data_IF_653741974912
#
_entry.id   IF_653741974912
#
_cell.length_a   1.000
_cell.length_b   1.000
_cell.length_c   1.000
_cell.angle_alpha   90.00
_cell.angle_beta   90.00
_cell.angle_gamma   90.00
#
_symmetry.space_group_name_H-M   'P 1'
#
loop_
_entity.id
_entity.type
_entity.pdbx_description
1 polymer ?
#
# COMPACT_ATOMS: atom_id res chain seq x y z
N UNK A 1 -8.80 9.15 -17.49
CA UNK A 1 -7.95 10.47 -18.69
C UNK A 1 -7.17 9.77 -19.40
N UNK A 2 -7.85 10.61 -21.17
CA UNK A 2 -6.39 10.20 -21.76
C UNK A 2 -5.88 11.43 -22.35
N UNK A 3 -4.25 11.08 -22.60
CA UNK A 3 -3.63 12.31 -22.50
C UNK A 3 -2.51 12.09 -23.70
N UNK A 4 -3.16 12.40 -24.61
CA UNK A 4 -1.72 12.43 -26.12
C UNK A 4 -0.69 13.43 -25.70
N UNK A 5 0.56 13.08 -26.18
CA UNK A 5 1.69 14.15 -26.61
C UNK A 5 1.56 15.47 -26.95
N UNK A 6 0.30 15.48 -28.37
CA UNK A 6 -0.30 16.52 -28.57
C UNK A 6 -1.26 17.57 -28.07
N UNK A 7 -1.75 16.83 -26.92
CA UNK A 7 -2.68 17.58 -25.90
C UNK A 7 -1.28 18.69 -24.77
N UNK A 8 -0.16 17.70 -24.50
CA UNK A 8 0.17 18.40 -23.73
C UNK A 8 1.63 19.12 -24.31
N UNK A 9 1.78 19.52 -25.35
CA UNK A 9 2.45 19.53 -26.37
C UNK A 9 1.72 21.41 -26.33
N UNK A 10 0.19 21.58 -26.48
CA UNK A 10 -0.60 22.48 -26.74
C UNK A 10 -0.43 23.28 -25.27
N UNK A 11 -0.68 22.74 -24.36
CA UNK A 11 -0.43 23.24 -23.16
C UNK A 11 0.63 23.60 -22.33
N UNK A 12 1.63 22.98 -22.58
CA UNK A 12 3.34 22.80 -22.05
C UNK A 12 4.11 22.66 -23.84
N UNK A 13 4.41 23.99 -24.42
CA UNK A 13 5.36 23.92 -26.00
C UNK A 13 6.57 22.92 -25.34
N UNK A 14 7.34 23.49 -24.98
CA UNK A 14 8.50 23.25 -23.81
C UNK A 14 8.61 21.39 -24.15
N UNK A 15 7.70 20.58 -23.52
CA UNK A 15 7.36 19.46 -22.82
C UNK A 15 8.08 18.22 -24.21
N UNK A 16 8.02 18.99 -25.93
CA UNK A 16 8.95 18.29 -26.44
C UNK A 16 10.29 18.14 -26.54
N UNK A 17 10.80 19.03 -25.77
CA UNK A 17 12.41 18.53 -25.05
C UNK A 17 12.30 17.74 -24.60
N UNK A 18 11.42 17.22 -23.49
CA UNK A 18 11.40 16.40 -22.44
C UNK A 18 11.36 14.95 -22.87
N UNK A 19 12.94 14.40 -22.01
CA UNK A 19 12.29 12.94 -22.31
C UNK A 19 11.09 12.08 -21.68
N UNK A 20 10.92 11.19 -22.89
CA UNK A 20 9.19 10.44 -22.40
C UNK A 20 9.54 10.02 -20.98
N UNK A 21 10.79 9.50 -20.83
CA UNK A 21 11.20 9.11 -18.97
C UNK A 21 10.55 9.99 -18.44
N UNK A 22 11.00 11.07 -18.44
CA UNK A 22 11.24 12.08 -16.93
C UNK A 22 9.68 12.43 -17.32
N UNK A 23 8.81 12.53 -18.46
CA UNK A 23 7.28 12.99 -18.34
C UNK A 23 6.72 11.94 -17.65
N UNK A 24 6.86 10.38 -17.84
CA UNK A 24 6.37 9.38 -17.05
C UNK A 24 6.85 9.32 -15.51
N UNK A 25 7.66 10.04 -14.86
CA UNK A 25 8.08 10.21 -13.62
C UNK A 25 7.21 11.23 -13.49
N UNK A 26 7.34 12.50 -13.98
CA UNK A 26 6.76 13.50 -13.76
C UNK A 26 4.80 13.30 -13.41
N UNK A 27 3.84 12.33 -14.20
CA UNK A 27 2.71 11.75 -14.20
C UNK A 27 2.53 10.98 -13.12
N UNK A 28 3.90 10.13 -12.74
CA UNK A 28 3.50 9.66 -11.24
C UNK A 28 3.51 10.15 -9.81
N UNK A 29 4.84 11.54 -10.43
CA UNK A 29 4.77 12.46 -8.96
C UNK A 29 3.92 13.25 -8.83
N UNK A 30 2.79 13.41 -9.47
CA UNK A 30 1.71 13.89 -9.55
C UNK A 30 0.91 13.17 -9.44
N UNK A 31 0.78 11.96 -9.03
CA UNK A 31 -0.32 10.94 -8.46
C UNK A 31 -1.21 10.46 -9.35
N UNK A 32 -0.71 10.63 -10.69
CA UNK A 32 -1.68 9.55 -11.53
C UNK A 32 -0.75 7.94 -11.95
N UNK A 33 -1.41 7.32 -12.10
CA UNK A 33 -1.32 5.60 -12.28
C UNK A 33 -1.44 5.38 -13.73
N UNK A 34 -0.27 5.34 -14.79
CA UNK A 34 -0.50 5.13 -15.64
C UNK A 34 -1.00 3.66 -16.32
N UNK A 35 -1.95 3.58 -16.86
CA UNK A 35 -2.45 2.44 -16.97
C UNK A 35 -2.46 1.33 -17.89
N UNK A 36 -1.84 2.39 -19.23
CA UNK A 36 -1.41 2.11 -20.32
C UNK A 36 -0.69 3.02 -21.37
N UNK A 37 0.10 3.17 -22.09
CA UNK A 37 1.13 3.94 -23.25
C UNK A 37 0.65 3.25 -24.87
N UNK A 38 0.31 3.91 -25.18
CA UNK A 38 0.10 3.32 -26.51
C UNK A 38 0.62 4.13 -27.98
N UNK A 39 1.55 3.48 -28.11
CA UNK A 39 2.57 3.99 -29.40
C UNK A 39 1.37 4.19 -30.74
N UNK A 40 1.40 5.88 -31.29
CA UNK A 40 0.66 5.73 -32.61
C UNK A 40 1.89 6.20 -33.38
N UNK A 41 2.03 5.28 -34.54
CA UNK A 41 2.81 6.08 -35.55
C UNK A 41 2.15 6.58 -36.77
N UNK A 42 2.27 7.96 -36.88
CA UNK A 42 1.53 8.58 -38.38
C UNK A 42 2.04 7.98 -39.42
N UNK A 43 1.88 7.80 -40.54
CA UNK A 43 2.36 7.67 -41.54
C UNK A 43 2.94 8.71 -42.63
N UNK A 44 2.89 9.97 -42.07
CA UNK A 44 3.44 11.21 -42.77
C UNK A 44 5.15 11.07 -43.26
N UNK A 45 5.92 11.90 -44.24
CA UNK A 45 7.27 11.92 -44.19
C UNK A 45 7.91 11.50 -42.79
N UNK A 46 7.68 11.93 -41.94
CA UNK A 46 8.46 12.05 -41.02
C UNK A 46 7.85 10.99 -39.95
N UNK A 47 8.42 9.90 -39.54
CA UNK A 47 8.39 9.05 -38.04
C UNK A 47 7.90 9.52 -36.95
N UNK A 48 6.60 10.69 -37.02
CA UNK A 48 6.25 11.05 -35.53
C UNK A 48 5.28 10.05 -34.80
N UNK A 49 6.45 9.85 -33.26
CA UNK A 49 5.78 8.85 -32.56
C UNK A 49 4.81 9.25 -31.83
N UNK A 50 3.44 9.24 -31.81
CA UNK A 50 2.54 10.15 -30.72
C UNK A 50 2.83 8.62 -29.48
N UNK A 51 2.68 9.51 -28.32
CA UNK A 51 2.67 8.95 -26.80
C UNK A 51 0.75 9.09 -26.70
N UNK A 52 -0.14 7.90 -26.45
CA UNK A 52 -0.74 8.63 -25.44
C UNK A 52 -1.12 7.61 -24.35
N UNK A 53 -1.34 8.45 -23.40
CA UNK A 53 -1.37 7.87 -21.91
C UNK A 53 -3.10 7.70 -21.19
N UNK A 54 -3.12 6.70 -21.19
CA UNK A 54 -4.32 6.30 -20.10
C UNK A 54 -3.87 6.39 -18.35
N UNK A 55 -4.38 7.54 -17.78
CA UNK A 55 -3.90 7.70 -16.49
C UNK A 55 -5.14 7.43 -15.60
N UNK A 56 -5.53 7.06 -14.35
CA UNK A 56 -6.43 7.74 -13.61
C UNK A 56 -5.37 7.74 -12.27
N UNK A 57 -5.83 8.95 -11.67
CA UNK A 57 -5.83 9.73 -10.22
C UNK A 57 -5.34 8.26 -9.16
N UNK A 58 -3.92 8.08 -8.84
CA UNK A 58 -3.79 7.80 -7.27
C UNK A 58 -4.70 7.82 -6.47
N UNK A 59 -5.49 7.26 -5.59
CA UNK A 59 -6.47 7.55 -4.51
C UNK A 59 -7.03 8.93 -4.78
N UNK A 60 -8.55 8.91 -4.14
CA UNK A 60 -9.26 10.09 -4.69
C UNK A 60 -9.19 11.63 -3.29
N UNK A 61 -7.54 11.52 -3.45
CA UNK A 61 -6.86 12.35 -2.97
C UNK A 61 -7.10 13.71 -3.61
N UNK A 62 -6.70 13.63 -5.02
CA UNK A 62 -6.02 14.97 -5.94
C UNK A 62 -7.66 14.31 -7.00
N UNK A 63 -8.52 15.48 -7.10
CA UNK A 63 -9.21 15.25 -7.89
C UNK A 63 -8.83 16.73 -9.62
N UNK A 64 -8.45 16.27 -10.94
CA UNK A 64 -7.96 17.05 -12.17
C UNK A 64 -9.23 17.29 -12.70
N UNK A 65 -10.19 18.20 -12.34
CA UNK A 65 -10.73 19.03 -13.38
C UNK A 65 -10.88 18.87 -14.66
N UNK A 66 -9.81 19.43 -14.50
CA UNK A 66 -9.65 19.58 -16.17
C UNK A 66 -8.11 19.25 -17.05
N UNK A 67 -7.84 18.69 -17.78
CA UNK A 67 -6.28 18.72 -18.41
C UNK A 67 -5.47 19.97 -18.22
N UNK A 68 -6.07 21.09 -18.37
CA UNK A 68 -5.08 22.52 -17.99
C UNK A 68 -4.86 22.56 -16.29
N UNK A 69 -5.66 21.96 -15.62
CA UNK A 69 -4.94 22.04 -14.60
C UNK A 69 -3.76 20.82 -14.19
N UNK A 70 -4.32 19.78 -14.51
CA UNK A 70 -2.97 18.60 -14.63
C UNK A 70 -1.64 18.90 -15.61
N UNK A 71 -1.96 20.10 -16.76
CA UNK A 71 -0.95 20.79 -17.18
C UNK A 71 0.09 21.48 -16.14
N UNK A 72 -0.62 22.26 -15.39
CA UNK A 72 0.12 23.05 -14.11
C UNK A 72 0.57 22.03 -13.54
N UNK A 73 0.50 21.14 -12.87
CA UNK A 73 0.86 20.16 -11.91
C UNK A 73 2.13 19.40 -12.59
N UNK A 74 2.08 19.28 -13.79
CA UNK A 74 2.71 18.45 -15.00
C UNK A 74 3.93 19.67 -14.83
N UNK A 75 3.87 20.82 -15.17
CA UNK A 75 4.75 22.07 -15.58
C UNK A 75 5.93 22.63 -14.32
N UNK A 76 5.41 22.02 -13.02
CA UNK A 76 5.54 22.59 -11.79
C UNK A 76 6.43 21.35 -11.54
N UNK A 77 6.31 19.97 -11.53
CA UNK A 77 7.24 19.04 -11.54
C UNK A 77 8.60 19.36 -12.54
N UNK A 78 8.21 19.14 -14.19
CA UNK A 78 9.36 19.54 -15.11
C UNK A 78 9.95 20.75 -14.87
N UNK A 79 9.55 21.70 -14.26
CA UNK A 79 10.09 23.19 -13.75
C UNK A 79 9.88 24.16 -15.46
N UNK A 80 8.64 23.74 -16.37
CA UNK A 80 8.64 24.28 -17.27
C UNK A 80 7.82 25.44 -17.20
N UNK A 81 8.22 26.63 -17.58
CA UNK A 81 7.72 28.49 -17.20
C UNK A 81 7.31 28.80 -18.44
N UNK A 82 7.86 28.25 -19.76
CA UNK A 82 6.95 28.85 -20.81
C UNK A 82 5.39 28.59 -21.47
N UNK A 83 4.83 29.92 -21.32
CA UNK A 83 3.59 29.45 -22.29
C UNK A 83 3.32 29.62 -23.53
N UNK A 84 2.68 29.12 -24.53
CA UNK A 84 2.81 28.67 -25.95
C UNK A 84 2.34 30.25 -26.36
N UNK A 85 2.95 30.88 -27.34
CA UNK A 85 2.58 31.97 -28.20
C UNK A 85 1.03 32.15 -28.94
N UNK A 86 1.03 33.63 -29.14
CA UNK A 86 -0.19 33.29 -29.88
C UNK A 86 -0.64 32.71 -31.16
N UNK A 87 0.89 32.81 -31.88
CA UNK A 87 0.63 32.30 -33.17
C UNK A 87 1.06 30.32 -32.71
N UNK A 88 1.49 30.13 -31.94
CA UNK A 88 1.48 28.22 -31.61
C UNK A 88 -0.03 28.13 -31.29
N UNK A 89 -0.54 28.95 -30.65
CA UNK A 89 -2.25 28.56 -30.27
C UNK A 89 -3.37 28.42 -31.33
N UNK A 90 -2.98 29.82 -32.26
CA UNK A 90 -3.93 29.83 -33.41
C UNK A 90 -3.03 28.59 -34.29
N UNK A 91 -1.95 28.59 -34.39
CA UNK A 91 -1.98 27.15 -35.94
C UNK A 91 -2.68 25.73 -35.24
N UNK A 92 -2.90 25.90 -33.64
CA UNK A 92 -2.97 24.19 -33.34
C UNK A 92 -4.92 24.34 -33.23
N UNK A 93 -5.44 25.54 -32.89
CA UNK A 93 -7.23 25.48 -32.35
C UNK A 93 -7.88 25.44 -34.41
N UNK A 94 -7.01 26.10 -34.84
CA UNK A 94 -7.15 26.26 -36.88
C UNK A 94 -6.85 24.85 -37.50
N UNK A 95 -6.28 23.73 -36.72
CA UNK A 95 -5.71 22.28 -37.54
C UNK A 95 -7.13 21.55 -37.41
N UNK A 96 -8.41 21.28 -38.13
CA UNK A 96 -9.70 20.97 -38.13
C UNK A 96 -9.36 19.33 -37.97
N UNK A 97 -8.14 18.87 -38.13
CA UNK A 97 -8.09 17.63 -37.95
C UNK A 97 -7.54 17.27 -36.66
N UNK A 98 -6.78 17.55 -36.51
CA UNK A 98 -5.86 17.37 -34.74
C UNK A 98 -7.29 18.04 -33.81
N UNK A 99 -7.46 18.71 -33.96
CA UNK A 99 -9.01 19.02 -33.22
C UNK A 99 -10.05 18.00 -33.19
N UNK A 100 -10.58 17.53 -34.16
CA UNK A 100 -11.32 15.89 -34.40
C UNK A 100 -10.46 15.05 -34.04
N UNK A 101 -9.55 14.78 -34.28
CA UNK A 101 -8.38 13.39 -33.77
C UNK A 101 -8.52 13.47 -32.18
N UNK A 102 -8.27 14.36 -31.46
CA UNK A 102 -8.25 14.93 -29.70
C UNK A 102 -9.44 14.85 -29.39
N UNK A 103 -10.73 15.38 -29.76
CA UNK A 103 -12.04 15.03 -29.72
C UNK A 103 -12.29 13.49 -29.59
N UNK A 104 -12.05 13.08 -31.18
CA UNK A 104 -12.50 10.89 -31.05
C UNK A 104 -11.44 10.23 -29.94
N UNK A 105 -10.20 10.34 -29.65
CA UNK A 105 -9.27 9.97 -28.67
C UNK A 105 -10.18 10.21 -27.60
N UNK A 106 -10.76 11.46 -27.03
CA UNK A 106 -11.54 11.36 -25.53
C UNK A 106 -13.11 11.01 -25.73
N UNK A 107 -13.52 10.33 -26.75
CA UNK A 107 -14.46 10.02 -26.73
C UNK A 107 -16.10 11.04 -26.98
N UNK A 108 -15.26 12.23 -27.50
CA UNK A 108 -16.51 13.36 -27.77
C UNK A 108 -16.92 13.38 -29.05
N UNK A 109 -17.86 13.98 -28.99
CA UNK A 109 -18.62 13.72 -30.51
C UNK A 109 -18.14 15.10 -31.46
N UNK A 110 -17.64 14.83 -32.79
CA UNK A 110 -17.52 15.70 -34.06
C UNK A 110 -18.75 15.80 -34.42
N UNK A 111 -18.54 17.46 -34.87
CA UNK A 111 -19.76 18.28 -35.12
C UNK A 111 -18.78 18.64 -36.89
N UNK A 112 -19.47 19.00 -37.77
CA UNK A 112 -19.21 19.38 -39.21
C UNK A 112 -18.63 20.58 -39.09
N UNK A 113 -19.01 21.60 -37.99
CA UNK A 113 -18.89 22.70 -38.10
C UNK A 113 -17.42 22.68 -37.13
N UNK A 114 -16.16 23.17 -37.63
CA UNK A 114 -14.88 23.49 -36.53
C UNK A 114 -15.13 24.35 -35.67
N UNK A 115 -15.78 25.62 -35.46
CA UNK A 115 -16.01 26.27 -34.64
C UNK A 115 -16.87 25.35 -33.37
N UNK A 116 -17.80 24.53 -33.61
CA UNK A 116 -17.95 23.78 -32.38
C UNK A 116 -17.05 23.08 -32.04
N UNK A 117 -16.30 22.15 -32.75
CA UNK A 117 -15.31 21.73 -32.46
C UNK A 117 -14.75 22.53 -31.12
N UNK A 118 -13.69 23.35 -32.18
CA UNK A 118 -13.09 24.14 -31.13
C UNK A 118 -13.82 24.45 -30.08
N UNK A 119 -14.88 24.75 -29.68
CA UNK A 119 -15.49 24.86 -28.43
C UNK A 119 -15.61 24.02 -27.31
N UNK A 120 -15.95 22.67 -28.15
CA UNK A 120 -15.93 21.02 -27.36
C UNK A 120 -14.73 20.75 -26.57
N UNK A 121 -14.06 21.42 -27.60
CA UNK A 121 -12.13 21.17 -27.44
C UNK A 121 -11.69 21.76 -26.18
N UNK A 122 -12.38 23.30 -26.27
CA UNK A 122 -11.98 23.94 -24.97
C UNK A 122 -12.42 23.82 -23.90
N UNK A 123 -13.98 23.18 -23.87
CA UNK A 123 -14.85 22.38 -22.62
C UNK A 123 -14.04 21.23 -21.66
N UNK A 124 -13.30 20.54 -23.17
CA UNK A 124 -12.43 19.19 -22.69
C UNK A 124 -11.16 19.99 -21.71
N UNK A 125 -10.81 20.73 -22.27
CA UNK A 125 -8.76 21.01 -21.75
C UNK A 125 -8.95 21.87 -20.57
N UNK A 126 -10.17 23.16 -20.00
CA UNK A 126 -10.23 23.70 -19.52
C UNK A 126 -11.50 23.09 -18.31
N UNK A 127 -12.48 22.57 -18.73
CA UNK A 127 -13.19 21.72 -17.69
C UNK A 127 -14.89 21.92 -17.82
N UNK A 128 -15.82 21.78 -17.89
CA UNK A 128 -17.23 21.64 -18.34
C UNK A 128 -17.65 22.66 -17.50
N UNK A 129 -17.75 24.03 -17.98
CA UNK A 129 -18.19 25.16 -17.35
C UNK A 129 -19.68 25.10 -16.54
N UNK A 130 -20.51 24.32 -17.25
CA UNK A 130 -21.88 24.07 -16.20
C UNK A 130 -21.63 22.86 -15.05
N UNK A 131 -20.44 22.37 -14.85
CA UNK A 131 -19.88 21.10 -13.67
C UNK A 131 -19.15 22.55 -12.38
N UNK A 132 -17.83 22.90 -12.96
CA UNK A 132 -16.76 23.91 -12.56
C UNK A 132 -17.21 25.55 -13.01
N UNK A 133 -17.75 26.97 -13.94
CA UNK A 133 -17.51 27.40 -14.03
C UNK A 133 -16.29 28.21 -13.68
N UNK A 134 -16.12 28.23 -12.54
CA UNK A 134 -14.27 28.79 -11.82
C UNK A 134 -13.22 28.40 -12.56
N UNK A 135 -13.23 26.91 -12.56
CA UNK A 135 -11.98 26.50 -13.47
C UNK A 135 -12.03 26.34 -14.31
N UNK A 136 -13.22 26.38 -15.06
CA UNK A 136 -12.94 27.16 -16.64
C UNK A 136 -12.42 28.47 -17.04
N UNK A 137 -13.16 29.21 -16.48
CA UNK A 137 -13.00 30.77 -16.19
C UNK A 137 -11.42 31.16 -16.15
N UNK A 138 -10.94 30.17 -15.03
CA UNK A 138 -9.88 30.88 -14.35
C UNK A 138 -8.77 30.52 -15.57
N UNK A 139 -8.73 28.96 -16.17
CA UNK A 139 -8.20 28.29 -17.40
C UNK A 139 -8.15 29.10 -18.72
N UNK A 140 -8.94 29.68 -18.92
CA UNK A 140 -9.53 30.27 -20.50
C UNK A 140 -8.72 31.51 -19.84
N UNK A 141 -9.11 32.51 -19.08
CA UNK A 141 -8.42 33.83 -19.13
C UNK A 141 -6.49 33.61 -18.68
N UNK A 142 -5.97 32.95 -17.99
CA UNK A 142 -4.75 32.52 -17.64
C UNK A 142 -4.12 31.85 -18.58
N UNK A 143 -4.70 31.16 -19.39
CA UNK A 143 -4.00 30.69 -20.93
C UNK A 143 -3.80 31.84 -22.18
N UNK A 144 -5.09 32.42 -22.23
CA UNK A 144 -5.10 33.33 -23.23
C UNK A 144 -5.15 35.15 -22.93
N UNK A 145 -4.97 35.12 -21.74
CA UNK A 145 -4.59 36.99 -21.15
C UNK A 145 -3.92 36.95 -21.53
N UNK A 146 -3.48 38.65 -22.05
CA UNK A 146 -2.22 39.54 -23.17
C UNK A 146 -2.19 38.30 -24.47
N UNK A 147 -2.71 37.35 -25.06
CA UNK A 147 -2.64 36.86 -25.96
C UNK A 147 -3.72 37.82 -26.86
N UNK A 148 -2.79 38.37 -28.52
CA UNK A 148 -3.36 38.49 -29.19
C UNK A 148 -4.38 37.25 -30.06
N UNK A 149 -5.37 36.85 -29.81
CA UNK A 149 -6.15 36.10 -30.68
C UNK A 149 -7.41 36.37 -31.39
N UNK A 150 -7.05 36.17 -33.32
CA UNK A 150 -8.12 36.23 -33.97
C UNK A 150 -9.05 35.52 -33.43
N UNK A 151 -9.86 35.00 -32.75
CA UNK A 151 -11.05 34.33 -32.55
C UNK A 151 -12.00 34.34 -33.84
N UNK A 152 -12.11 33.31 -34.80
CA UNK A 152 -12.56 32.99 -36.07
C UNK A 152 -14.02 33.31 -35.37
N UNK A 153 -15.30 33.19 -36.20
CA UNK A 153 -16.36 32.57 -36.74
C UNK A 153 -16.73 31.59 -35.55
N UNK A 154 -16.54 32.03 -34.21
CA UNK A 154 -16.67 31.19 -32.91
C UNK A 154 -17.89 31.71 -32.40
N UNK A 155 -19.06 30.43 -32.38
CA UNK A 155 -20.56 31.57 -31.59
C UNK A 155 -20.85 32.07 -30.39
N UNK A 156 -19.40 31.79 -29.64
CA UNK A 156 -19.41 32.09 -28.08
C UNK A 156 -18.06 33.35 -28.36
N UNK A 157 -17.45 33.79 -28.79
CA UNK A 157 -16.33 34.51 -29.29
C UNK A 157 -16.18 35.71 -27.64
N UNK A 158 -17.90 36.54 -28.15
CA UNK A 158 -18.19 37.41 -27.04
C UNK A 158 -18.13 37.33 -25.44
N UNK A 159 -18.23 36.02 -25.11
CA UNK A 159 -17.83 35.47 -23.69
C UNK A 159 -16.66 35.33 -23.38
N UNK A 160 -15.83 34.33 -24.44
CA UNK A 160 -14.34 34.47 -23.97
C UNK A 160 -13.66 35.89 -24.05
N UNK A 161 -14.11 36.46 -25.13
CA UNK A 161 -13.41 38.22 -25.53
C UNK A 161 -13.75 39.17 -23.76
N UNK A 162 -15.34 38.73 -23.45
CA UNK A 162 -15.58 39.47 -22.19
C UNK A 162 -14.75 39.15 -20.67
N UNK A 163 -14.17 37.62 -20.67
CA UNK A 163 -13.43 37.32 -19.34
C UNK A 163 -12.07 37.80 -19.70
N UNK A 164 -11.45 38.17 -21.30
CA UNK A 164 -10.36 37.94 -21.20
C UNK A 164 -9.89 39.76 -21.34
N UNK A 165 -11.38 40.85 -20.60
CA UNK A 165 -11.19 42.30 -20.60
C UNK A 165 -10.87 42.00 -18.67
N UNK A 166 -11.15 41.30 -18.05
CA UNK A 166 -11.10 41.40 -16.92
C UNK A 166 -9.24 41.23 -15.98
N UNK A 167 -8.83 42.52 -15.76
CA UNK A 167 -7.62 43.02 -15.29
C UNK A 167 -7.08 42.65 -14.40
N UNK A 168 -7.87 41.65 -13.43
CA UNK A 168 -7.69 41.36 -11.92
C UNK A 168 -8.29 39.54 -11.89
N UNK A 169 -7.01 39.13 -11.18
CA UNK A 169 -7.94 37.61 -11.41
C UNK A 169 -8.60 37.65 -9.90
N UNK A 170 -8.68 38.20 -8.80
CA UNK A 170 -9.51 38.28 -8.07
C UNK A 170 -11.03 39.12 -8.75
N UNK A 171 -10.96 39.40 -9.34
CA UNK A 171 -12.15 40.31 -10.04
C UNK A 171 -12.80 39.48 -10.65
N UNK A 172 -12.35 38.40 -11.14
CA UNK A 172 -13.08 37.01 -12.21
C UNK A 172 -13.41 36.10 -10.81
N UNK A 173 -12.60 36.18 -9.79
CA UNK A 173 -13.03 35.00 -8.39
C UNK A 173 -13.50 35.44 -7.00
N UNK A 174 -14.41 35.31 -6.83
CA UNK A 174 -15.01 36.11 -5.00
C UNK A 174 -14.61 34.71 -4.37
N UNK A 175 -14.05 33.81 -4.86
CA UNK A 175 -13.77 32.37 -3.95
C UNK A 175 -12.60 32.47 -3.19
N UNK A 176 -12.46 32.40 -1.70
CA UNK A 176 -11.60 32.25 -0.68
C UNK A 176 -10.79 30.85 -1.57
N UNK A 177 -9.81 30.90 -1.76
CA UNK A 177 -8.15 30.66 -1.98
C UNK A 177 -7.94 29.57 -0.22
N UNK A 178 -7.73 28.69 -0.66
CA UNK A 178 -7.59 27.22 0.32
C UNK A 178 -5.96 27.74 1.09
N UNK A 179 -6.15 27.91 2.47
CA UNK A 179 -5.00 28.22 2.77
C UNK A 179 -3.96 27.27 3.99
N UNK A 180 -2.88 27.14 3.87
CA UNK A 180 -2.16 26.28 5.20
C UNK A 180 -1.18 27.47 5.66
N UNK A 181 -0.11 26.91 6.95
CA UNK A 181 0.84 27.42 7.10
C UNK A 181 2.04 26.59 7.39
N UNK A 182 2.91 27.13 7.26
CA UNK A 182 4.35 26.53 6.80
C UNK A 182 5.07 26.95 7.75
N UNK A 183 5.68 26.22 9.12
CA UNK A 183 7.10 26.91 9.95
C UNK A 183 8.45 26.21 9.61
N UNK A 184 9.38 26.78 8.62
CA UNK A 184 10.78 26.39 8.18
C UNK A 184 11.68 25.64 9.36
N UNK A 185 11.35 25.88 10.76
CA UNK A 185 12.04 25.13 10.93
C UNK A 185 11.62 23.85 11.56
N UNK A 186 10.27 23.79 11.59
CA UNK A 186 9.64 22.44 11.46
C UNK A 186 9.68 21.22 10.39
N UNK A 187 10.14 21.69 8.91
CA UNK A 187 9.91 21.31 7.73
C UNK A 187 10.86 19.99 8.15
N UNK A 188 10.77 19.07 7.30
CA UNK A 188 11.68 17.59 7.39
C UNK A 188 12.66 18.22 7.08
N UNK A 189 14.00 17.37 7.48
CA UNK A 189 15.25 16.98 7.44
C UNK A 189 15.34 17.25 5.87
N UNK A 190 14.80 16.22 4.81
CA UNK A 190 15.10 16.70 3.35
C UNK A 190 14.82 17.22 2.88
N UNK A 191 14.27 18.65 3.80
CA UNK A 191 13.88 20.04 2.82
C UNK A 191 15.16 21.09 3.25
N UNK A 192 16.17 20.43 3.82
CA UNK A 192 17.25 21.52 4.37
C UNK A 192 17.79 22.43 3.18
N UNK A 193 17.98 22.11 2.11
CA UNK A 193 17.98 22.64 0.63
C UNK A 193 17.23 24.06 0.47
N UNK A 194 16.30 23.44 0.58
CA UNK A 194 14.38 24.19 0.38
C UNK A 194 14.58 25.29 1.15
N UNK A 195 15.26 25.26 2.46
CA UNK A 195 15.15 26.40 3.88
C UNK A 195 15.87 27.22 3.71
N UNK A 196 17.30 26.39 3.17
CA UNK A 196 18.78 27.87 3.11
C UNK A 196 18.17 28.53 1.90
N UNK A 197 17.35 28.64 1.11
CA UNK A 197 17.05 29.92 0.17
C UNK A 197 15.45 29.06 -0.35
N UNK A 198 14.88 29.72 1.05
CA UNK A 198 12.96 29.36 0.47
C UNK A 198 12.49 30.15 -0.43
N UNK A 199 13.40 31.66 -0.38
CA UNK A 199 12.50 32.26 -1.77
C UNK A 199 13.12 32.14 -2.74
N UNK A 200 13.75 31.74 -2.89
CA UNK A 200 14.28 31.65 -4.72
C UNK A 200 13.64 29.89 -4.74
N UNK A 201 14.00 29.10 -3.59
CA UNK A 201 13.68 27.49 -4.08
C UNK A 201 12.67 26.53 -3.87
N UNK A 202 11.49 27.80 -3.56
CA UNK A 202 9.87 27.64 -3.18
C UNK A 202 9.24 28.47 -3.98
N UNK A 203 9.37 29.50 -3.11
CA UNK A 203 8.34 31.05 -3.17
C UNK A 203 8.59 31.23 -4.82
N UNK A 204 9.78 31.59 -5.35
CA UNK A 204 9.53 32.22 -6.81
C UNK A 204 9.08 30.81 -8.12
N UNK A 205 9.38 29.72 -7.23
CA UNK A 205 9.37 28.30 -8.34
C UNK A 205 7.70 27.96 -8.20
N UNK A 206 6.85 28.24 -7.06
CA UNK A 206 5.41 28.30 -7.04
C UNK A 206 4.78 29.19 -7.57
N UNK A 207 5.06 30.96 -7.43
CA UNK A 207 4.48 31.67 -7.95
C UNK A 207 3.90 31.19 -9.10
N UNK A 208 4.61 31.27 -10.64
CA UNK A 208 4.30 31.12 -11.94
C UNK A 208 2.89 29.97 -12.27
N UNK A 209 2.76 29.36 -10.95
CA UNK A 209 1.71 28.27 -10.51
C UNK A 209 0.71 28.12 -9.68
N UNK A 210 0.41 29.65 -9.73
CA UNK A 210 -1.16 30.53 -8.69
C UNK A 210 -0.86 30.19 -7.08
N UNK A 211 -0.08 29.65 -6.71
CA UNK A 211 0.48 29.94 -5.65
C UNK A 211 0.89 31.44 -5.45
N UNK A 212 -0.12 31.62 -4.04
CA UNK A 212 1.25 33.13 -3.28
C UNK A 212 1.38 33.02 -1.54
N UNK A 213 2.43 33.64 -1.12
CA UNK A 213 2.60 33.23 0.01
C UNK A 213 2.89 34.67 0.86
N UNK A 214 2.31 35.13 2.33
CA UNK A 214 2.49 36.04 3.22
C UNK A 214 3.48 35.77 3.83
N UNK A 215 3.95 36.59 4.30
CA UNK A 215 5.56 36.68 5.83
C UNK A 215 3.62 36.63 6.97
N UNK A 216 4.08 35.98 7.54
CA UNK A 216 3.05 35.83 8.93
C UNK A 216 3.99 36.61 10.41
N UNK A 217 5.28 36.55 10.44
CA UNK A 217 6.06 37.04 11.37
C UNK A 217 7.38 37.63 10.96
N UNK A 218 8.17 38.47 11.58
CA UNK A 218 9.12 39.24 11.69
C UNK A 218 10.25 38.69 11.34
N UNK A 219 10.50 37.25 11.66
CA UNK A 219 11.52 36.56 11.41
C UNK A 219 11.57 35.77 10.40
N UNK A 220 10.72 35.62 9.29
CA UNK A 220 10.37 35.24 8.01
C UNK A 220 10.77 33.45 7.93
N UNK A 221 10.39 32.96 9.27
CA UNK A 221 10.36 31.47 9.82
C UNK A 221 8.99 31.29 9.42
N UNK A 222 7.61 32.36 9.52
CA UNK A 222 6.22 31.63 9.18
C UNK A 222 5.69 32.17 8.29
N UNK A 223 5.16 31.06 7.44
CA UNK A 223 4.46 31.86 6.15
C UNK A 223 3.03 31.10 5.73
N UNK A 224 2.04 32.25 5.51
CA UNK A 224 1.10 31.67 5.24
C UNK A 224 1.22 31.41 3.72
N UNK A 225 0.39 30.03 3.10
CA UNK A 225 0.55 29.85 1.75
C UNK A 225 -1.05 29.96 1.29
N UNK A 226 -1.09 30.58 0.55
CA UNK A 226 -2.50 30.32 -0.36
C UNK A 226 -2.51 29.47 -1.27
N UNK A 227 -3.25 28.19 -1.84
CA UNK A 227 -3.09 27.25 -2.49
C UNK A 227 -4.06 27.78 -3.91
N UNK A 228 -3.42 27.22 -4.68
CA UNK A 228 -4.46 27.27 -6.32
C UNK A 228 -5.85 27.34 -6.03
N UNK A 229 -6.91 27.75 -6.79
CA UNK A 229 -8.14 27.52 -7.45
C UNK A 229 -8.62 25.85 -7.21
N UNK A 230 -8.18 25.30 -7.62
CA UNK A 230 -8.33 23.85 -7.61
C UNK A 230 -8.14 23.37 -6.78
N UNK A 231 -7.83 23.97 -5.51
CA UNK A 231 -7.55 22.98 -4.51
C UNK A 231 -8.68 23.14 -3.25
N UNK A 232 -9.28 22.45 -2.75
CA UNK A 232 -10.02 22.56 -1.32
C UNK A 232 -9.85 22.54 0.03
N UNK A 233 -10.31 23.54 0.66
CA UNK A 233 -9.64 23.47 2.48
C UNK A 233 -9.78 22.23 3.07
N UNK A 234 -10.88 20.81 2.15
CA UNK A 234 -11.66 20.14 3.13
C UNK A 234 -10.56 18.83 2.66
N UNK A 235 -9.53 18.50 1.37
CA UNK A 235 -8.52 18.24 0.92
C UNK A 235 -7.09 18.58 0.62
N UNK A 236 -6.66 19.63 0.84
CA UNK A 236 -5.37 19.74 1.05
C UNK A 236 -4.39 19.05 1.26
N UNK A 237 -3.49 18.83 0.47
CA UNK A 237 -2.43 17.39 0.75
C UNK A 237 -1.45 18.35 1.55
N UNK A 238 -0.73 17.76 2.66
CA UNK A 238 0.53 18.41 3.26
C UNK A 238 1.80 19.27 2.47
N UNK A 239 1.83 20.64 2.81
CA UNK A 239 3.15 21.34 1.95
C UNK A 239 4.03 20.66 2.03
N UNK A 240 4.45 19.64 2.35
CA UNK A 240 5.22 18.62 2.57
C UNK A 240 5.06 18.03 0.72
N UNK A 241 4.00 17.47 0.70
CA UNK A 241 4.38 17.17 -0.68
C UNK A 241 4.28 17.76 -2.06
N UNK A 242 4.07 19.32 -1.65
CA UNK A 242 4.38 20.37 -2.98
C UNK A 242 6.05 20.86 -2.85
N UNK A 243 6.38 20.30 -1.54
CA UNK A 243 7.90 20.54 -1.69
C UNK A 243 8.64 19.27 -2.12
N UNK A 244 7.94 17.78 -1.92
CA UNK A 244 8.68 16.72 -2.88
C UNK A 244 8.67 16.99 -4.15
N UNK A 245 7.24 17.69 -4.79
CA UNK A 245 7.39 17.88 -6.12
C UNK A 245 8.82 19.08 -6.90
N UNK A 246 9.27 20.07 -5.89
CA UNK A 246 9.80 20.74 -6.17
C UNK A 246 11.93 19.97 -6.30
N UNK A 247 11.85 18.45 -5.47
CA UNK A 247 13.15 18.00 -5.45
C UNK A 247 13.02 16.83 -6.37
N UNK A 248 14.33 16.92 -7.18
CA UNK A 248 15.31 15.88 -8.41
C UNK A 248 14.89 14.97 -7.57
N UNK A 249 14.45 13.79 -7.79
CA UNK A 249 13.92 12.69 -7.06
C UNK A 249 15.65 11.81 -6.92
N UNK A 250 16.63 12.29 -7.83
CA UNK A 250 17.73 11.73 -7.99
C UNK A 250 18.88 11.98 -7.00
N UNK A 251 18.27 13.49 -6.74
CA UNK A 251 19.36 14.94 -5.78
C UNK A 251 18.84 14.52 -4.18
N UNK A 252 17.59 14.55 -4.08
CA UNK A 252 17.64 14.02 -2.49
C UNK A 252 18.53 13.07 -1.97
N UNK A 253 19.84 13.87 -1.41
CA UNK A 253 20.52 13.40 -0.48
C UNK A 253 19.84 12.65 0.55
N UNK A 254 19.47 11.05 0.76
CA UNK A 254 19.31 10.24 1.52
C UNK A 254 20.49 10.31 2.29
N UNK A 255 21.22 11.39 2.82
CA UNK A 255 21.48 11.00 4.10
C UNK A 255 20.55 10.41 5.19
N UNK A 256 20.92 9.38 5.42
CA UNK A 256 20.63 8.73 6.64
C UNK A 256 21.00 9.54 7.79
N UNK A 257 20.07 10.17 8.07
CA UNK A 257 20.25 11.42 8.91
C UNK A 257 21.39 9.76 10.43
N UNK A 258 22.43 9.98 10.68
CA UNK A 258 23.14 10.05 12.10
C UNK A 258 21.93 11.11 12.50
N UNK A 259 21.12 11.20 12.99
CA UNK A 259 20.58 10.81 14.40
C UNK A 259 20.90 10.02 15.34
N UNK A 260 21.51 10.24 16.33
CA UNK A 260 22.13 9.37 17.20
C UNK A 260 21.09 8.18 17.52
N UNK A 261 20.60 7.12 16.66
CA UNK A 261 21.06 5.73 16.84
C UNK A 261 22.28 6.02 17.38
N UNK A 262 22.52 6.21 19.32
CA UNK A 262 23.18 5.59 19.89
C UNK A 262 23.22 3.95 18.96
N UNK A 263 24.37 3.81 17.91
CA UNK A 263 24.75 2.64 17.80
C UNK A 263 24.44 1.74 18.77
N UNK A 264 23.12 0.91 18.72
CA UNK A 264 22.84 0.30 19.67
C UNK A 264 24.17 -1.02 20.36
N UNK A 265 24.43 -0.23 21.48
CA UNK A 265 26.07 -0.33 21.61
C UNK A 265 26.27 -2.05 21.42
N UNK A 266 27.43 -2.21 21.74
CA UNK A 266 27.64 -3.29 22.08
C UNK A 266 26.85 -3.38 23.03
N UNK A 267 26.61 -3.04 24.02
CA UNK A 267 25.06 -3.33 24.31
C UNK A 267 25.12 -4.47 24.29
N UNK A 268 25.47 -5.65 25.23
CA UNK A 268 24.85 -6.35 26.36
C UNK A 268 22.87 -6.00 26.39
N UNK A 269 22.59 -5.79 25.16
CA UNK A 269 20.97 -5.82 25.67
C UNK A 269 21.03 -7.28 26.69
N UNK A 270 21.22 -6.72 27.76
CA UNK A 270 20.36 -7.82 28.13
C UNK A 270 18.84 -8.26 28.24
N UNK A 271 18.74 -9.31 27.33
CA UNK A 271 18.24 -9.97 26.38
C UNK A 271 17.14 -10.74 27.41
N UNK A 272 16.83 -10.50 28.44
CA UNK A 272 15.32 -10.76 29.01
C UNK A 272 14.13 -10.46 28.28
N UNK A 273 14.17 -10.61 27.24
CA UNK A 273 12.93 -10.29 26.44
C UNK A 273 12.41 -11.67 25.84
N UNK A 274 10.51 -11.60 25.93
CA UNK A 274 10.19 -12.54 25.31
C UNK A 274 10.50 -13.50 24.55
N UNK A 275 11.25 -12.56 23.48
CA UNK A 275 11.41 -12.96 22.15
C UNK A 275 12.54 -13.72 22.34
N UNK A 276 13.83 -13.60 23.31
CA UNK A 276 14.77 -14.74 23.00
C UNK A 276 14.44 -15.91 23.31
N UNK A 277 13.45 -16.01 24.59
CA UNK A 277 12.62 -17.52 24.68
C UNK A 277 11.65 -18.07 23.90
N UNK A 278 11.29 -17.56 23.11
CA UNK A 278 10.70 -18.30 21.74
C UNK A 278 12.18 -18.49 20.73
N UNK A 279 12.62 -17.35 20.42
CA UNK A 279 13.72 -18.22 19.84
C UNK A 279 14.54 -19.01 19.90
N UNK A 280 14.69 -19.67 21.14
CA UNK A 280 15.64 -20.24 22.24
C UNK A 280 14.46 -22.11 21.73
N UNK A 281 13.33 -21.86 22.24
CA UNK A 281 12.27 -22.79 22.03
C UNK A 281 12.18 -23.19 20.92
N UNK A 282 12.32 -22.33 19.56
CA UNK A 282 12.05 -22.62 18.35
C UNK A 282 13.57 -23.20 17.86
N UNK A 283 14.88 -23.15 18.23
CA UNK A 283 15.93 -23.48 17.70
C UNK A 283 16.49 -24.74 18.12
N UNK A 284 15.88 -24.67 19.68
CA UNK A 284 16.05 -26.54 20.04
C UNK A 284 15.33 -27.28 19.44
N UNK A 285 14.06 -26.67 19.59
CA UNK A 285 12.69 -27.96 18.49
C UNK A 285 13.39 -28.13 17.16
N UNK A 286 14.23 -27.56 16.15
CA UNK A 286 14.61 -27.51 15.01
C UNK A 286 15.98 -28.74 15.53
N UNK A 287 16.84 -27.85 15.92
CA UNK A 287 17.96 -29.52 16.28
C UNK A 287 17.43 -30.54 17.00
N UNK A 288 16.95 -30.80 17.26
CA UNK A 288 15.49 -31.81 17.64
C UNK A 288 14.92 -32.46 16.35
N UNK A 289 15.21 -31.89 15.12
CA UNK A 289 14.93 -32.79 14.10
C UNK A 289 12.65 -32.55 14.11
N UNK A 290 12.49 -31.32 14.87
CA UNK A 290 11.03 -31.44 14.61
C UNK A 290 11.31 -29.68 13.17
N UNK A 291 9.63 -29.83 12.82
CA UNK A 291 9.46 -29.12 11.65
C UNK A 291 8.39 -28.53 11.83
N UNK A 292 9.04 -26.72 12.00
CA UNK A 292 8.13 -25.54 12.33
C UNK A 292 6.96 -25.91 10.85
N UNK A 293 5.82 -25.48 11.91
CA UNK A 293 4.15 -25.61 10.70
C UNK A 293 3.71 -24.19 11.05
N UNK A 294 2.61 -23.68 10.55
CA UNK A 294 1.93 -22.89 10.65
C UNK A 294 0.88 -22.99 10.12
N UNK A 295 -0.29 -23.03 10.58
CA UNK A 295 -1.74 -23.49 10.35
C UNK A 295 -2.25 -21.88 10.49
N UNK A 296 -3.53 -22.27 9.67
CA UNK A 296 -4.75 -21.54 9.64
C UNK A 296 -5.31 -20.85 11.60
N UNK A 297 -5.42 -19.79 11.67
CA UNK A 297 -6.57 -19.09 13.05
C UNK A 297 -7.40 -19.69 12.76
N UNK A 298 -7.85 -20.07 11.41
CA UNK A 298 -9.62 -20.51 11.70
C UNK A 298 -10.12 -21.89 11.41
N UNK A 299 -11.09 -22.14 11.72
CA UNK A 299 -10.79 -23.50 11.33
C UNK A 299 -12.52 -23.42 11.32
N UNK A 300 -13.19 -24.79 10.90
CA UNK A 300 -14.66 -25.51 10.56
C UNK A 300 -15.43 -25.03 12.19
N UNK A 301 -16.39 -24.55 12.28
CA UNK A 301 -17.08 -24.23 13.30
C UNK A 301 -17.92 -25.88 13.88
N UNK A 302 -17.79 -26.82 13.50
CA UNK A 302 -18.29 -28.04 13.41
C UNK A 302 -17.39 -28.54 14.28
N UNK A 303 -16.18 -28.34 14.14
CA UNK A 303 -15.48 -28.79 14.75
C UNK A 303 -15.07 -27.93 16.20
N UNK A 304 -15.14 -26.34 16.30
CA UNK A 304 -14.83 -25.52 17.94
C UNK A 304 -16.14 -25.35 18.07
N UNK A 305 -16.83 -26.08 19.34
CA UNK A 305 -18.02 -25.84 19.64
C UNK A 305 -18.05 -24.82 21.24
N UNK A 306 -16.77 -24.52 21.58
CA UNK A 306 -16.37 -23.65 22.65
C UNK A 306 -16.36 -21.90 22.46
N UNK A 307 -15.64 -21.79 21.01
CA UNK A 307 -15.85 -20.60 20.39
C UNK A 307 -17.20 -20.21 19.91
N UNK A 308 -17.78 -18.75 20.57
CA UNK A 308 -19.35 -18.20 20.27
C UNK A 308 -18.95 -17.33 19.02
N UNK A 309 -17.39 -16.68 18.79
CA UNK A 309 -16.75 -15.72 17.91
C UNK A 309 -17.55 -16.87 16.48
N UNK A 310 -18.49 -16.78 15.99
CA UNK A 310 -18.76 -16.77 14.47
C UNK A 310 -18.52 -15.17 13.87
N UNK A 311 -17.63 -15.77 13.10
CA UNK A 311 -17.32 -14.10 12.00
C UNK A 311 -19.06 -13.38 11.50
N UNK A 312 -19.08 -12.46 12.00
CA UNK A 312 -20.39 -11.99 11.29
C UNK A 312 -20.83 -12.32 10.18
N UNK A 313 -19.66 -11.73 9.02
CA UNK A 313 -19.39 -12.54 7.64
C UNK A 313 -19.47 -13.58 7.51
N UNK A 314 -18.97 -14.84 8.15
CA UNK A 314 -19.02 -16.31 7.62
C UNK A 314 -19.41 -17.13 8.78
N UNK A 315 -20.53 -17.49 8.98
CA UNK A 315 -20.89 -18.50 9.90
C UNK A 315 -20.33 -19.99 9.89
N UNK A 316 -19.62 -20.33 9.15
CA UNK A 316 -18.80 -22.20 8.69
C UNK A 316 -17.63 -21.80 9.78
N UNK A 317 -17.25 -20.81 10.39
CA UNK A 317 -15.68 -20.62 10.36
C UNK A 317 -15.83 -19.98 11.65
N UNK A 318 -14.42 -20.20 12.62
CA UNK A 318 -14.49 -19.44 13.76
C UNK A 318 -12.94 -19.40 14.01
N UNK A 319 -12.58 -18.71 15.23
CA UNK A 319 -10.96 -18.68 15.47
C UNK A 319 -11.00 -20.19 15.89
N UNK A 320 -9.45 -20.55 15.92
CA UNK A 320 -9.22 -21.80 17.12
C UNK A 320 -9.38 -21.97 18.07
N UNK A 321 -9.80 -22.82 18.66
CA UNK A 321 -9.44 -23.06 19.83
C UNK A 321 -8.39 -23.96 20.75
N UNK A 322 -8.07 -24.67 19.80
CA UNK A 322 -6.65 -25.46 20.27
C UNK A 322 -5.87 -25.67 18.58
N UNK A 323 -4.86 -25.38 18.93
CA UNK A 323 -3.51 -25.47 17.80
C UNK A 323 -3.03 -26.94 17.32
N UNK A 324 -3.79 -27.84 18.49
CA UNK A 324 -3.16 -29.49 18.42
C UNK A 324 -4.13 -29.44 16.90
N UNK A 325 -5.46 -29.11 17.04
CA UNK A 325 -6.18 -29.64 16.25
C UNK A 325 -6.22 -29.21 14.69
N UNK A 326 -5.45 -28.25 14.53
CA UNK A 326 -5.38 -27.08 13.63
C UNK A 326 -3.78 -28.02 12.70
N UNK A 327 -3.26 -28.86 13.53
CA UNK A 327 -1.57 -28.72 13.21
C UNK A 327 -1.85 -30.81 12.93
N UNK A 328 -2.83 -31.30 13.74
CA UNK A 328 -3.18 -32.76 13.38
C UNK A 328 -3.90 -32.82 12.20
N UNK A 329 -4.73 -32.12 11.63
CA UNK A 329 -5.57 -32.50 10.40
C UNK A 329 -5.19 -31.77 9.27
N UNK A 330 -4.68 -30.22 9.13
CA UNK A 330 -4.30 -29.16 8.15
C UNK A 330 -2.97 -30.07 7.70
N UNK A 331 -1.48 -30.68 8.58
CA UNK A 331 -0.30 -31.16 7.96
C UNK A 331 -0.50 -32.68 8.26
N UNK A 332 -0.44 -32.73 9.32
CA UNK A 332 -0.14 -34.01 9.88
C UNK A 332 -1.05 -35.21 9.46
N UNK A 333 -2.65 -35.57 9.40
CA UNK A 333 -3.46 -36.03 8.59
C UNK A 333 -3.23 -35.90 6.82
N UNK A 334 -3.15 -34.47 6.12
CA UNK A 334 -3.02 -34.18 5.08
C UNK A 334 -1.68 -35.45 4.20
N UNK A 335 -0.53 -34.81 4.69
CA UNK A 335 0.73 -35.52 4.26
C UNK A 335 0.62 -37.12 4.41
N UNK A 336 0.38 -37.55 6.02
CA UNK A 336 -0.25 -39.16 5.31
C UNK A 336 -0.77 -39.61 4.53
N UNK A 337 -2.46 -38.90 3.85
CA UNK A 337 -3.15 -39.23 3.14
C UNK A 337 -2.82 -38.73 1.66
N UNK A 338 -1.27 -37.67 1.70
CA UNK A 338 -0.61 -38.05 0.33
C UNK A 338 0.59 -38.49 0.37
N UNK A 339 0.67 -39.66 0.86
CA UNK A 339 2.02 -40.62 1.03
C UNK A 339 3.12 -40.15 1.32
N UNK A 340 3.64 -38.82 2.01
CA UNK A 340 4.25 -37.49 2.51
C UNK A 340 5.43 -38.41 3.65
N UNK A 341 6.45 -38.07 3.56
CA UNK A 341 7.07 -38.35 4.92
C UNK A 341 6.18 -37.51 5.83
N UNK A 342 6.49 -38.22 6.81
CA UNK A 342 5.74 -37.68 8.38
C UNK A 342 7.00 -37.71 9.42
N UNK A 343 7.17 -35.93 9.69
CA UNK A 343 8.19 -35.84 10.51
C UNK A 343 7.62 -35.04 12.46
N UNK A 344 8.21 -35.04 13.37
CA UNK A 344 7.36 -34.74 14.34
C UNK A 344 7.14 -32.71 13.81
N UNK A 345 6.07 -32.14 14.38
CA UNK A 345 6.16 -30.99 14.22
C UNK A 345 5.69 -29.99 15.07
N UNK A 346 6.03 -29.15 14.98
CA UNK A 346 5.55 -28.13 16.03
C UNK A 346 4.84 -26.80 15.63
N UNK A 347 4.06 -26.01 15.99
CA UNK A 347 3.92 -24.53 15.91
C UNK A 347 3.88 -23.67 17.19
N UNK A 348 4.10 -22.41 17.19
CA UNK A 348 4.44 -22.05 18.32
C UNK A 348 3.43 -20.32 17.39
N UNK A 349 2.22 -20.50 18.24
CA UNK A 349 1.69 -19.50 18.17
C UNK A 349 0.54 -18.36 19.13
N UNK A 350 0.18 -17.51 19.25
CA UNK A 350 -1.01 -17.19 19.45
C UNK A 350 -2.13 -17.79 19.54
N UNK A 351 -2.75 -17.58 20.28
CA UNK A 351 -4.05 -18.38 20.37
C UNK A 351 -5.44 -17.09 21.25
N UNK A 352 -6.05 -16.45 19.86
CA UNK A 352 -6.47 -15.77 20.32
C UNK A 352 -8.04 -15.66 21.19
N UNK A 353 -8.59 -17.25 21.07
CA UNK A 353 -9.72 -17.54 21.79
C UNK A 353 -9.40 -17.71 23.24
N UNK A 354 -7.81 -17.82 23.80
CA UNK A 354 -7.38 -18.09 24.84
C UNK A 354 -6.73 -17.27 25.85
N UNK A 355 -6.75 -15.78 24.83
CA UNK A 355 -5.83 -14.90 24.66
C UNK A 355 -4.09 -15.10 25.55
N UNK A 356 -3.90 -16.25 24.67
CA UNK A 356 -2.36 -16.97 24.76
C UNK A 356 -1.25 -17.39 24.04
N UNK A 357 -0.33 -17.50 24.08
CA UNK A 357 0.97 -18.13 23.27
C UNK A 357 0.96 -19.07 23.76
N UNK A 358 0.74 -20.23 23.16
CA UNK A 358 0.95 -21.48 23.09
C UNK A 358 1.78 -22.51 21.77
N UNK A 359 3.00 -23.13 22.99
CA UNK A 359 3.86 -24.11 22.12
C UNK A 359 2.95 -25.87 21.94
N UNK A 360 2.65 -25.55 20.54
CA UNK A 360 2.48 -27.49 20.18
C UNK A 360 3.40 -28.19 19.69
N UNK A 361 3.65 -29.26 19.99
CA UNK A 361 4.12 -30.62 19.68
C UNK A 361 3.57 -31.59 19.06
N UNK A 362 3.69 -32.09 17.79
CA UNK A 362 3.12 -33.65 17.60
C UNK A 362 4.04 -34.48 17.09
N UNK A 363 4.24 -35.38 17.43
CA UNK A 363 4.68 -36.75 17.01
C UNK A 363 4.09 -38.02 16.64
N UNK A 364 3.79 -38.49 15.81
CA UNK A 364 3.39 -39.81 15.04
C UNK A 364 3.82 -41.05 16.07
N UNK A 365 3.18 -41.92 16.78
CA UNK A 365 3.92 -43.12 17.23
C UNK A 365 3.59 -44.37 16.58
N UNK A 366 3.91 -45.12 16.90
CA UNK A 366 3.78 -46.56 16.40
C UNK A 366 2.84 -47.35 17.75
N UNK A 367 1.22 -47.83 16.84
CA UNK A 367 0.88 -48.90 18.35
C UNK A 367 1.74 -50.07 18.73
N UNK A 368 1.46 -50.42 20.18
CA UNK A 368 1.77 -51.52 20.47
C UNK A 368 1.81 -52.72 19.45
N UNK A 369 2.43 -54.16 19.10
CA UNK A 369 1.58 -54.53 17.50
C UNK A 369 2.23 -54.07 16.53
N UNK A 370 2.22 -52.84 16.30
CA UNK A 370 2.62 -52.24 14.89
C UNK A 370 3.37 -52.55 13.86
N UNK A 371 3.98 -53.20 12.73
CA UNK A 371 4.99 -53.61 12.10
C UNK A 371 5.74 -52.32 11.76
N UNK A 372 7.33 -52.34 12.52
CA UNK A 372 8.62 -51.08 12.61
C UNK A 372 8.42 -50.85 10.76
N UNK A 373 8.38 -52.12 9.82
CA UNK A 373 8.69 -52.25 8.79
C UNK A 373 7.54 -50.59 8.01
N UNK A 374 6.71 -50.15 8.14
CA UNK A 374 6.06 -49.33 7.55
C UNK A 374 6.84 -47.59 8.57
N UNK A 375 7.80 -47.70 9.22
CA UNK A 375 8.34 -46.45 9.93
C UNK A 375 9.22 -46.74 8.62
N UNK A 376 9.87 -47.31 8.63
CA UNK A 376 11.07 -47.27 7.47
C UNK A 376 10.94 -47.17 5.75
N UNK A 377 9.77 -48.14 5.67
CA UNK A 377 9.58 -47.54 4.22
C UNK A 377 8.74 -46.35 3.76
N UNK A 378 8.52 -45.94 4.91
CA UNK A 378 7.43 -44.33 4.75
C UNK A 378 8.43 -43.00 5.12
N UNK A 379 9.18 -43.61 5.54
CA UNK A 379 10.52 -42.78 6.14
C UNK A 379 9.81 -41.88 6.94
N UNK A 380 9.29 -42.39 8.29
CA UNK A 380 8.36 -41.38 9.52
C UNK A 380 9.66 -41.64 10.62
N UNK A 381 9.90 -40.59 10.81
CA UNK A 381 10.58 -39.44 12.13
C UNK A 381 9.75 -39.38 13.36
N UNK A 382 10.26 -40.02 14.31
CA UNK A 382 9.24 -39.88 15.55
C UNK A 382 10.26 -40.12 16.72
N UNK A 383 9.15 -39.30 17.90
CA UNK A 383 9.68 -39.52 19.31
C UNK A 383 8.85 -40.03 19.72
N UNK A 384 9.13 -41.43 20.91
CA UNK A 384 8.47 -42.01 21.78
C UNK A 384 7.99 -41.12 22.41
N UNK A 385 6.87 -41.41 23.39
CA UNK A 385 6.51 -40.29 24.54
C UNK A 385 7.38 -40.04 25.61
N UNK A 386 8.69 -41.07 25.86
CA UNK A 386 9.53 -41.10 27.15
C UNK A 386 10.44 -39.78 26.11
N UNK A 387 10.82 -40.31 25.40
CA UNK A 387 11.64 -39.07 24.65
C UNK A 387 11.39 -37.55 24.32
N UNK A 388 9.68 -37.48 24.36
CA UNK A 388 9.15 -36.15 23.95
C UNK A 388 8.88 -35.73 25.78
N UNK A 389 9.18 -36.37 26.65
CA UNK A 389 9.01 -35.75 28.09
C UNK A 389 10.29 -35.38 28.05
N UNK A 390 10.97 -35.87 27.97
CA UNK A 390 12.62 -35.30 28.42
C UNK A 390 12.78 -34.11 27.46
N UNK A 391 12.61 -33.96 25.86
CA UNK A 391 12.06 -33.03 25.32
C UNK A 391 11.77 -31.81 25.75
N UNK A 392 10.81 -32.06 26.61
CA UNK A 392 10.08 -30.88 27.33
C UNK A 392 10.11 -30.47 28.75
N UNK A 393 11.05 -31.31 28.94
CA UNK A 393 12.33 -30.80 30.45
C UNK A 393 13.08 -30.04 29.83
N UNK A 394 13.69 -30.38 28.70
CA UNK A 394 14.53 -29.95 28.34
C UNK A 394 14.65 -28.44 27.72
N UNK A 395 13.31 -28.16 27.11
CA UNK A 395 13.11 -27.18 26.19
C UNK A 395 12.47 -26.05 27.67
N UNK A 396 12.22 -26.33 28.47
CA UNK A 396 11.88 -25.41 30.19
C UNK A 396 13.20 -25.66 31.36
N UNK A 397 14.36 -25.99 30.59
CA UNK A 397 15.25 -26.02 31.36
C UNK A 397 14.97 -26.95 32.98
N UNK A 398 14.12 -28.02 33.18
CA UNK A 398 13.68 -29.03 34.55
C UNK A 398 12.55 -28.25 35.03
N UNK A 399 12.09 -26.94 34.66
CA UNK A 399 11.30 -26.20 35.76
C UNK A 399 9.73 -26.52 35.20
N UNK A 400 10.10 -27.70 34.48
CA UNK A 400 8.06 -28.38 34.56
C UNK A 400 8.32 -29.92 34.87
N UNK A 401 7.26 -30.30 35.84
CA UNK A 401 6.85 -31.56 35.81
C UNK A 401 5.54 -32.12 35.00
N UNK A 402 5.95 -33.37 34.88
CA UNK A 402 4.73 -33.94 33.80
C UNK A 402 4.48 -35.47 35.00
N UNK A 403 2.94 -34.96 35.03
CA UNK A 403 2.33 -35.67 35.97
C UNK A 403 1.31 -36.25 35.00
N UNK A 404 1.11 -37.84 35.53
CA UNK A 404 0.10 -38.49 34.32
C UNK A 404 -1.46 -38.87 34.97
N UNK A 405 -2.30 -38.71 34.48
CA UNK A 405 -3.96 -39.06 35.36
C UNK A 405 -3.79 -40.50 35.93
N UNK A 406 -4.66 -40.36 36.80
CA UNK A 406 -5.28 -41.31 37.63
C UNK A 406 -6.76 -42.24 36.38
N UNK A 407 -7.27 -41.25 35.58
CA UNK A 407 -8.42 -41.26 35.10
C UNK A 407 -8.00 -40.36 33.61
N UNK A 408 -8.01 -40.76 32.51
CA UNK A 408 -8.16 -40.20 31.47
C UNK A 408 -9.27 -39.36 31.03
N UNK A 409 -9.23 -38.32 30.25
CA UNK A 409 -9.99 -37.23 30.08
C UNK A 409 -10.26 -37.41 28.54
N UNK A 410 -11.51 -38.11 28.16
CA UNK A 410 -12.18 -37.94 26.22
C UNK A 410 -11.87 -36.62 26.61
N UNK A 411 -11.77 -35.84 25.17
CA UNK A 411 -12.12 -35.03 24.86
C UNK A 411 -13.07 -34.75 23.46
N UNK A 412 -14.16 -34.25 24.04
CA UNK A 412 -15.68 -34.50 23.11
C UNK A 412 -14.52 -33.65 21.27
N UNK A 413 -15.50 -34.64 20.49
CA UNK A 413 -15.20 -33.46 18.76
C UNK A 413 -13.80 -33.86 18.60
N UNK A 414 -12.74 -33.66 18.92
CA UNK A 414 -11.52 -34.03 18.66
C UNK A 414 -10.61 -35.92 18.64
N UNK A 415 -11.38 -36.44 19.41
CA UNK A 415 -11.27 -38.00 19.59
C UNK A 415 -9.85 -38.28 20.07
N UNK A 416 -9.51 -37.26 20.59
CA UNK A 416 -8.16 -37.27 21.43
C UNK A 416 -8.65 -37.83 23.34
N UNK A 417 -7.58 -38.34 23.32
CA UNK A 417 -7.62 -38.76 25.36
C UNK A 417 -6.37 -38.08 25.63
N UNK A 418 -6.76 -37.13 27.12
CA UNK A 418 -5.91 -36.73 28.07
C UNK A 418 -5.58 -37.63 28.85
N UNK A 419 -3.96 -37.76 28.99
CA UNK A 419 -3.53 -38.76 29.75
C UNK A 419 -2.43 -37.90 31.15
N UNK A 420 -2.16 -37.07 30.58
CA UNK A 420 -0.98 -36.48 31.24
C UNK A 420 -1.26 -34.70 31.42
N UNK A 421 -1.14 -34.34 32.88
CA UNK A 421 -0.74 -32.84 32.54
C UNK A 421 1.18 -32.44 32.71
N UNK A 422 0.79 -30.98 32.36
CA UNK A 422 2.60 -30.55 32.53
C UNK A 422 2.40 -29.23 33.46
N UNK A 423 2.72 -29.40 34.53
CA UNK A 423 2.38 -28.28 35.69
C UNK A 423 4.03 -27.33 35.93
N UNK A 424 3.72 -26.35 35.72
CA UNK A 424 5.29 -25.68 36.76
C UNK A 424 4.50 -25.03 38.15
N UNK A 425 5.28 -25.11 39.13
CA UNK A 425 4.57 -24.66 40.72
C UNK A 425 3.35 -25.06 40.92
N UNK A 426 3.12 -26.26 40.85
CA UNK A 426 2.00 -27.07 40.87
C UNK A 426 0.68 -26.69 40.06
N UNK A 427 0.63 -25.16 38.96
CA UNK A 427 0.02 -25.05 38.35
C UNK A 427 -0.05 -25.73 36.89
N UNK A 428 -1.17 -26.08 36.52
CA UNK A 428 -1.33 -26.68 34.65
C UNK A 428 -1.33 -25.84 34.22
N UNK A 429 -0.31 -25.88 33.58
CA UNK A 429 0.19 -25.07 32.31
C UNK A 429 -0.06 -25.86 30.51
N UNK A 430 -0.03 -26.75 31.00
CA UNK A 430 -0.25 -27.58 29.61
C UNK A 430 -0.73 -29.12 29.87
N UNK A 431 -1.24 -29.82 28.27
CA UNK A 431 -1.81 -31.26 28.57
C UNK A 431 -1.04 -32.03 27.36
N UNK A 432 -0.63 -32.84 27.80
CA UNK A 432 -0.38 -34.33 27.14
C UNK A 432 -1.22 -34.99 26.59
N UNK A 433 -1.92 -35.29 25.36
CA UNK A 433 -2.94 -36.20 24.73
C UNK A 433 -2.56 -37.16 23.56
N UNK A 434 -2.64 -38.44 23.51
CA UNK A 434 -3.01 -39.17 22.31
C UNK A 434 -4.32 -39.39 21.21
N UNK A 435 -4.21 -39.00 20.32
CA UNK A 435 -5.06 -39.08 19.17
C UNK A 435 -4.77 -40.19 18.51
N UNK A 436 -6.77 -41.15 19.07
CA UNK A 436 -6.54 -42.07 17.66
C UNK A 436 -7.18 -42.25 16.90
N UNK A 437 -7.02 -41.71 15.54
CA UNK A 437 -8.00 -41.55 14.17
C UNK A 437 -7.72 -42.97 13.32
N UNK A 438 -8.61 -43.36 12.94
CA UNK A 438 -8.91 -44.15 11.83
C UNK A 438 -8.24 -44.63 10.82
N UNK A 439 -7.94 -42.80 10.15
CA UNK A 439 -6.12 -43.01 9.22
C UNK A 439 -5.43 -43.28 9.89
N UNK A 440 -4.79 -43.09 10.79
CA UNK A 440 -3.47 -43.45 11.39
C UNK A 440 -3.38 -44.89 12.39
N UNK A 441 -4.70 -45.61 13.12
CA UNK A 441 -5.10 -46.89 13.22
C UNK A 441 -4.82 -47.75 12.14
N UNK A 442 -5.56 -47.75 10.91
CA UNK A 442 -5.53 -48.29 9.78
C UNK A 442 -4.03 -48.86 9.53
N UNK A 443 -2.71 -48.17 9.86
CA UNK A 443 -1.64 -47.95 9.52
C UNK A 443 -0.68 -47.99 11.18
N UNK A 444 -1.55 -48.73 12.00
CA UNK A 444 -1.29 -48.68 13.03
C UNK A 444 -0.11 -47.64 14.04
N UNK A 445 -0.92 -46.26 13.97
CA UNK A 445 -0.40 -45.34 14.88
C UNK A 445 -1.38 -44.44 14.95
N UNK A 446 -0.48 -43.85 15.91
CA UNK A 446 -2.00 -42.79 16.88
C UNK A 446 -0.60 -41.79 16.87
N UNK A 447 -0.94 -40.51 17.61
CA UNK A 447 -0.22 -39.15 17.31
C UNK A 447 -0.84 -38.74 19.18
N UNK A 448 0.87 -38.36 19.21
CA UNK A 448 1.28 -38.00 20.50
C UNK A 448 1.43 -36.25 20.55
N UNK A 449 0.47 -35.59 21.17
CA UNK A 449 0.23 -34.28 21.15
C UNK A 449 0.96 -33.81 22.76
N UNK A 450 1.49 -32.37 22.67
CA UNK A 450 2.05 -31.81 23.78
C UNK A 450 1.23 -30.26 23.45
N UNK A 451 0.71 -29.87 24.44
CA UNK A 451 0.43 -28.33 24.40
C UNK A 451 0.42 -27.83 25.65
N UNK A 452 1.31 -26.77 25.61
CA UNK A 452 1.58 -25.54 26.61
C UNK A 452 1.25 -24.34 26.27
N UNK A 453 0.91 -23.37 27.30
CA UNK A 453 0.60 -22.22 28.10
C UNK A 453 1.55 -21.45 28.23
N UNK A 454 2.19 -20.46 27.13
CA UNK A 454 3.77 -20.17 27.75
C UNK A 454 3.62 -18.89 28.41
N UNK A 455 2.33 -18.53 28.66
CA UNK A 455 2.38 -17.41 29.77
C UNK A 455 2.88 -17.29 31.14
N UNK A 456 3.11 -18.57 31.40
CA UNK A 456 4.38 -18.27 32.53
C UNK A 456 5.88 -18.62 33.04
N UNK A 457 5.88 -18.14 31.31
CA UNK A 457 7.56 -18.00 31.07
C UNK A 457 8.08 -16.77 30.76
N UNK A 458 7.84 -15.73 30.76
CA UNK A 458 7.82 -13.98 30.46
C UNK A 458 7.27 -13.16 31.41
#
# INVERSE_FOLDING_TARGET
MIISNKLLEFLLPEIKNVDQRDIWNALIKIQLEIKDIILETSNDKELSIKYIYRVKPVCSIFDYPSFWVLSQELALVLDIKKKPSSQEIKSFLFDEEMISYLLRLNNRKVSSNHSENVWQFLQLVFGDPKKDETIFKLGIWSFFKDKEIEWGKCPFQNEVIEFLKISDEKELFLGEKARSQVILSELLPIFKELKEDWENEVVDRLIPFNFSFEKLNFSAEQWEIHWPYWYKQENLPSFNEILFRLLYFSSAIRTIEEKNYEKLSEGQVELKSPFLFFLKLKNNLLKKGFLECNTTKFDISEINKLADVVLEHNPQVTLRDDITNSLLKQVLLRNLNQGSKIYPIFELAYCPWKETWELALLSTVLLLEGDKRYITERKIFFYSEKQLYEIVKELFNNEVEIKKLEKFIRIEHSGATEFAHINKNNEKIGVIRVHRLEAFEIRHMEVISICINLKSFY
#
